data_IF_719460805315
#
_entry.id   IF_719460805315
#
_cell.length_a   1.000
_cell.length_b   1.000
_cell.length_c   1.000
_cell.angle_alpha   90.00
_cell.angle_beta   90.00
_cell.angle_gamma   90.00
#
_symmetry.space_group_name_H-M   'P 1'
#
loop_
_entity.id
_entity.type
_entity.pdbx_description
1 polymer ?
#
# COMPACT_ATOMS: atom_id res chain seq x y z
N UNK A 1 -25.73 -4.02 -8.88
CA UNK A 1 -24.22 -4.02 -10.38
C UNK A 1 -23.87 -4.65 -9.89
N UNK A 2 -22.88 -5.75 -10.42
CA UNK A 2 -21.77 -6.68 -10.68
C UNK A 2 -20.65 -6.56 -10.41
N UNK A 3 -19.72 -6.17 -9.45
CA UNK A 3 -18.62 -6.29 -9.53
C UNK A 3 -17.80 -6.86 -10.56
N UNK A 4 -16.90 -6.02 -11.52
CA UNK A 4 -16.10 -6.11 -12.42
C UNK A 4 -14.64 -6.04 -12.31
N UNK A 5 -13.94 -5.32 -10.85
CA UNK A 5 -12.74 -5.57 -9.78
C UNK A 5 -12.52 -5.83 -8.45
N UNK A 6 -12.44 -6.42 -8.17
CA UNK A 6 -12.38 -6.30 -6.63
C UNK A 6 -10.55 -6.23 -5.98
N UNK A 7 -10.80 -4.83 -5.19
CA UNK A 7 -9.61 -4.74 -4.76
C UNK A 7 -9.64 -4.92 -3.12
N UNK A 8 -8.31 -5.97 -2.75
CA UNK A 8 -8.27 -6.34 -1.63
C UNK A 8 -7.13 -5.76 -0.79
N UNK A 9 -6.92 -5.67 0.26
CA UNK A 9 -5.69 -5.43 1.36
C UNK A 9 -5.53 -6.61 1.42
N UNK A 10 -3.38 -6.92 2.16
CA UNK A 10 -3.73 -7.86 1.84
C UNK A 10 -3.52 -8.43 3.84
N UNK A 11 -2.58 -7.67 4.41
CA UNK A 11 -2.09 -7.87 5.67
C UNK A 11 -3.42 -7.15 6.78
N UNK A 12 -4.17 -8.56 7.64
CA UNK A 12 -5.21 -7.93 8.49
C UNK A 12 -6.85 -8.09 7.34
N UNK A 13 -6.39 -8.00 6.00
CA UNK A 13 -7.85 -8.86 5.01
C UNK A 13 -7.88 -9.67 4.80
N UNK A 14 -6.67 -10.02 3.80
CA UNK A 14 -6.52 -11.76 3.21
C UNK A 14 -5.94 -12.75 3.98
N UNK A 15 -4.69 -12.34 4.70
CA UNK A 15 -3.77 -12.79 5.51
C UNK A 15 -4.63 -12.60 6.93
N UNK A 16 -4.88 -13.33 8.20
CA UNK A 16 -4.80 -12.90 9.37
C UNK A 16 -3.90 -12.66 9.91
N UNK A 17 -3.71 -12.72 11.60
CA UNK A 17 -2.53 -12.49 12.70
C UNK A 17 -2.12 -13.62 12.57
N UNK A 18 -2.71 -14.46 12.67
CA UNK A 18 -2.08 -15.80 12.57
C UNK A 18 -1.13 -16.05 11.35
N UNK A 19 0.20 -15.96 11.20
CA UNK A 19 0.82 -16.82 10.11
C UNK A 19 0.81 -18.15 9.73
N UNK A 20 -0.36 -18.94 10.76
CA UNK A 20 -0.20 -20.40 10.10
C UNK A 20 -1.38 -20.63 9.97
N UNK A 21 -2.48 -19.67 9.81
CA UNK A 21 -3.71 -19.15 9.14
C UNK A 21 -3.72 -19.49 7.07
N UNK A 22 -4.48 -20.35 6.88
CA UNK A 22 -4.66 -20.22 5.29
C UNK A 22 -5.13 -18.48 5.20
N UNK A 23 -5.07 -17.99 4.02
CA UNK A 23 -5.06 -16.59 3.09
C UNK A 23 -7.09 -17.16 3.45
N UNK A 24 -7.99 -16.12 3.68
CA UNK A 24 -9.31 -16.07 3.90
C UNK A 24 -9.72 -16.88 2.41
N UNK A 25 -10.15 -18.16 2.92
CA UNK A 25 -10.73 -19.38 2.08
C UNK A 25 -11.93 -19.12 1.47
N UNK A 26 -12.59 -18.44 1.67
CA UNK A 26 -14.26 -18.22 1.60
C UNK A 26 -14.14 -17.04 0.07
N UNK A 27 -12.85 -16.39 0.49
CA UNK A 27 -12.56 -15.26 -0.88
C UNK A 27 -12.29 -16.14 -2.16
N UNK A 28 -11.00 -16.95 -2.01
CA UNK A 28 -10.46 -17.64 -3.19
C UNK A 28 -11.95 -18.54 -4.27
N UNK A 29 -12.26 -18.99 -2.95
CA UNK A 29 -13.91 -20.13 -3.57
C UNK A 29 -14.75 -19.20 -4.09
N UNK A 30 -15.32 -18.19 -3.59
CA UNK A 30 -16.09 -16.88 -4.74
C UNK A 30 -15.40 -16.48 -5.65
N UNK A 31 -14.32 -16.30 -5.63
CA UNK A 31 -13.64 -15.42 -6.93
C UNK A 31 -13.45 -16.44 -7.76
N UNK A 32 -12.95 -17.48 -7.53
CA UNK A 32 -12.92 -18.67 -8.49
C UNK A 32 -14.21 -19.04 -9.10
N UNK A 33 -15.62 -18.95 -8.55
CA UNK A 33 -16.60 -19.49 -8.90
C UNK A 33 -17.30 -17.92 -9.61
N UNK A 34 -17.04 -16.57 -9.12
CA UNK A 34 -17.26 -15.54 -10.13
C UNK A 34 -16.67 -15.47 -11.04
N UNK A 35 -15.03 -15.68 -11.08
CA UNK A 35 -14.42 -15.46 -12.32
C UNK A 35 -14.83 -16.81 -13.87
N UNK A 36 -15.56 -17.74 -13.41
CA UNK A 36 -16.26 -18.45 -14.21
C UNK A 36 -17.49 -18.36 -14.78
N UNK A 37 -18.19 -16.97 -14.21
CA UNK A 37 -19.49 -16.65 -14.96
C UNK A 37 -19.60 -15.11 -15.28
N UNK A 38 -18.26 -14.42 -14.99
CA UNK A 38 -17.86 -13.11 -15.32
C UNK A 38 -16.37 -12.60 -15.43
N UNK A 39 -15.96 -11.92 -16.63
CA UNK A 39 -14.67 -11.39 -16.32
C UNK A 39 -14.40 -10.55 -14.71
N UNK A 40 -13.73 -10.73 -13.68
CA UNK A 40 -13.51 -10.33 -12.69
C UNK A 40 -11.96 -10.33 -12.06
N UNK A 41 -11.63 -8.61 -12.23
CA UNK A 41 -10.12 -8.48 -12.04
C UNK A 41 -9.90 -8.76 -10.73
N UNK A 42 -8.88 -8.91 -9.92
CA UNK A 42 -8.39 -9.01 -8.56
C UNK A 42 -7.16 -8.40 -8.61
N UNK A 43 -7.17 -7.03 -7.83
CA UNK A 43 -6.03 -6.10 -7.22
C UNK A 43 -5.62 -6.50 -5.72
N UNK A 44 -4.53 -6.83 -5.56
CA UNK A 44 -3.83 -6.40 -3.93
C UNK A 44 -3.31 -5.33 -3.98
N UNK A 45 -4.10 -4.28 -2.68
CA UNK A 45 -3.21 -3.94 -2.49
C UNK A 45 -2.72 -3.50 -0.76
N UNK A 46 -1.45 -3.17 -0.74
CA UNK A 46 -0.57 -3.51 0.08
C UNK A 46 0.57 -2.55 0.23
N UNK A 47 0.98 -2.43 1.83
CA UNK A 47 1.98 -1.81 2.20
C UNK A 47 3.25 -2.22 1.77
N UNK A 48 3.71 -3.95 1.74
CA UNK A 48 4.55 -4.40 1.07
C UNK A 48 5.63 -4.37 -0.60
N UNK A 49 6.73 -4.39 -0.36
CA UNK A 49 7.39 -4.83 -1.65
C UNK A 49 6.44 -6.19 -2.40
N UNK A 50 7.00 -5.94 -3.85
CA UNK A 50 6.98 -7.48 -4.32
C UNK A 50 7.48 -8.44 -4.12
N UNK A 51 8.15 -8.63 -3.63
CA UNK A 51 9.18 -9.71 -3.13
C UNK A 51 8.83 -10.07 -1.80
N UNK A 52 8.09 -9.10 -0.50
CA UNK A 52 7.56 -9.77 0.61
C UNK A 52 6.08 -10.15 0.19
N UNK A 53 5.57 -9.46 -0.53
CA UNK A 53 4.49 -10.45 -1.26
C UNK A 53 4.42 -11.22 -2.07
N UNK A 54 4.94 -11.74 -2.82
CA UNK A 54 5.24 -12.65 -3.01
C UNK A 54 5.34 -14.00 -2.20
N UNK A 55 6.60 -13.93 -1.36
CA UNK A 55 6.90 -14.97 -0.31
C UNK A 55 5.87 -15.29 0.39
N UNK A 56 5.37 -14.27 1.02
CA UNK A 56 3.85 -14.32 1.57
C UNK A 56 2.52 -14.97 0.85
N UNK A 57 2.76 -14.51 -0.07
CA UNK A 57 1.59 -15.39 -1.57
C UNK A 57 2.00 -17.05 -1.60
N UNK A 58 3.28 -16.81 -1.98
CA UNK A 58 3.85 -18.36 -1.41
C UNK A 58 3.54 -19.34 -0.25
N UNK A 59 4.16 -18.39 0.81
CA UNK A 59 4.55 -19.41 1.98
C UNK A 59 2.69 -19.74 2.27
N UNK A 60 1.46 -18.86 2.26
CA UNK A 60 -0.25 -19.55 2.12
C UNK A 60 -0.39 -20.28 1.18
N UNK A 61 0.17 -20.56 0.29
CA UNK A 61 -0.21 -20.84 -0.51
C UNK A 61 -1.45 -20.62 -1.53
N UNK A 62 -1.25 -19.73 -1.82
CA UNK A 62 -2.46 -18.98 -2.26
C UNK A 62 -2.57 -19.57 -3.59
N UNK A 63 -4.22 -19.78 -3.73
CA UNK A 63 -4.87 -20.70 -5.00
C UNK A 63 -4.56 -20.25 -6.08
N UNK A 64 -4.27 -18.85 -6.68
CA UNK A 64 -4.31 -18.14 -7.43
C UNK A 64 -3.51 -16.79 -7.43
N UNK A 65 -2.98 -16.23 -8.18
CA UNK A 65 -2.29 -15.02 -7.91
C UNK A 65 -3.39 -13.85 -8.90
N UNK A 66 -3.06 -12.49 -7.80
CA UNK A 66 -3.90 -11.27 -8.51
C UNK A 66 -3.31 -11.04 -9.97
N UNK A 67 -4.36 -10.32 -10.25
CA UNK A 67 -4.20 -9.82 -11.92
C UNK A 67 -3.19 -8.54 -12.14
N UNK A 68 -3.52 -7.48 -10.82
CA UNK A 68 -2.92 -6.59 -10.12
C UNK A 68 -2.41 -6.31 -9.05
N UNK A 69 -1.34 -5.59 -8.73
CA UNK A 69 -0.67 -5.25 -7.33
C UNK A 69 -0.59 -3.87 -7.36
N UNK A 70 -0.71 -3.08 -5.89
CA UNK A 70 -0.41 -1.79 -5.72
C UNK A 70 0.46 -2.09 -4.34
N UNK A 71 1.75 -2.13 -4.69
CA UNK A 71 3.07 -2.22 -3.75
C UNK A 71 3.27 -0.90 -3.06
N UNK A 72 4.17 -1.07 -2.19
CA UNK A 72 4.41 0.21 -1.12
C UNK A 72 3.79 1.48 -0.80
N UNK A 73 2.17 1.21 -1.14
CA UNK A 73 1.41 2.38 -1.13
C UNK A 73 0.99 2.48 -2.42
N UNK A 74 1.77 3.04 -3.12
CA UNK A 74 1.38 3.51 -4.38
C UNK A 74 1.98 3.19 -5.84
N UNK A 75 3.22 1.99 -5.74
CA UNK A 75 3.06 1.45 -7.00
C UNK A 75 2.83 0.33 -7.92
N UNK A 76 2.40 0.52 -8.93
CA UNK A 76 1.25 -0.31 -9.56
C UNK A 76 1.97 -1.54 -10.46
N UNK A 77 1.30 -2.71 -10.38
CA UNK A 77 2.52 -3.94 -11.18
C UNK A 77 1.03 -4.55 -11.86
N UNK A 78 1.18 -5.04 -13.13
CA UNK A 78 0.22 -6.22 -13.68
C UNK A 78 1.09 -7.52 -13.58
N UNK A 79 0.63 -8.58 -12.86
CA UNK A 79 1.05 -9.96 -13.04
C UNK A 79 0.39 -10.67 -14.07
N UNK A 80 1.71 -11.08 -14.79
CA UNK A 80 1.50 -12.13 -15.99
C UNK A 80 2.74 -12.74 -16.26
N UNK A 81 2.12 -14.16 -16.36
CA UNK A 81 2.79 -15.21 -15.92
C UNK A 81 3.53 -15.43 -14.89
N UNK A 82 3.03 -15.53 -13.41
CA UNK A 82 2.98 -15.08 -11.85
C UNK A 82 4.27 -14.12 -11.98
N UNK A 83 5.01 -13.13 -12.77
CA UNK A 83 5.45 -12.28 -12.64
C UNK A 83 5.20 -10.57 -12.09
N UNK A 84 5.44 -9.85 -11.82
CA UNK A 84 5.00 -8.66 -11.82
C UNK A 84 5.90 -7.28 -12.89
N UNK A 85 5.15 -7.22 -13.74
CA UNK A 85 5.30 -6.04 -14.91
C UNK A 85 4.97 -4.33 -14.38
N UNK A 86 6.24 -3.69 -14.16
CA UNK A 86 5.97 -2.22 -13.60
C UNK A 86 4.84 -1.59 -14.48
N UNK A 87 4.05 -1.15 -14.34
CA UNK A 87 2.87 -0.21 -15.06
C UNK A 87 3.88 1.27 -15.04
N UNK A 88 5.18 1.26 -16.06
CA UNK A 88 6.24 2.16 -16.17
C UNK A 88 5.68 3.54 -16.35
N UNK A 89 4.99 3.91 -16.99
CA UNK A 89 4.60 5.76 -16.72
C UNK A 89 4.03 6.09 -15.43
N UNK A 90 3.25 5.20 -14.93
CA UNK A 90 2.92 5.61 -13.53
C UNK A 90 4.32 5.20 -12.61
N UNK A 91 4.69 4.37 -12.44
CA UNK A 91 5.82 4.19 -11.23
C UNK A 91 6.77 5.44 -11.57
N UNK A 92 7.28 5.82 -12.83
CA UNK A 92 8.42 6.48 -13.21
C UNK A 92 7.59 7.89 -12.24
N UNK A 93 6.52 8.45 -12.75
CA UNK A 93 6.14 10.04 -12.68
C UNK A 93 6.15 9.78 -10.80
N UNK A 94 5.50 8.77 -10.70
CA UNK A 94 5.42 8.45 -8.82
C UNK A 94 6.93 8.66 -8.31
N UNK A 95 7.74 7.98 -8.46
CA UNK A 95 9.40 8.07 -8.21
C UNK A 95 9.73 9.30 -8.75
N UNK A 96 9.74 10.25 -9.92
CA UNK A 96 10.15 11.37 -10.44
C UNK A 96 9.34 12.66 -8.88
N UNK A 97 8.06 12.12 -8.73
CA UNK A 97 7.57 13.23 -7.94
C UNK A 97 7.77 13.12 -6.08
N UNK A 98 8.14 11.64 -6.21
CA UNK A 98 8.81 11.80 -4.33
C UNK A 98 10.16 12.53 -4.48
N UNK A 99 10.89 11.97 -5.51
CA UNK A 99 12.55 12.66 -5.40
C UNK A 99 12.18 14.29 -5.62
N UNK A 100 11.47 14.88 -6.25
CA UNK A 100 11.50 16.39 -6.65
C UNK A 100 10.72 16.56 -4.88
N UNK A 101 9.94 16.22 -4.43
CA UNK A 101 8.80 16.46 -3.10
C UNK A 101 10.02 16.48 -2.24
N UNK A 102 10.84 15.28 -1.67
CA UNK A 102 11.30 15.11 -0.63
C UNK A 102 13.33 16.11 -0.63
N UNK A 103 13.45 15.87 -2.27
CA UNK A 103 14.41 16.92 -2.24
C UNK A 103 14.29 18.19 -1.75
N UNK A 104 12.95 18.90 -2.05
CA UNK A 104 12.81 20.17 -1.58
C UNK A 104 12.39 20.52 0.23
N UNK A 105 11.91 19.66 0.59
CA UNK A 105 11.92 18.98 1.86
C UNK A 105 12.74 18.56 2.59
N UNK A 106 13.74 18.11 2.56
CA UNK A 106 15.17 17.79 2.95
C UNK A 106 15.06 18.62 4.57
N UNK A 107 15.17 19.58 4.68
CA UNK A 107 14.80 20.29 6.33
C UNK A 107 13.75 20.03 6.78
N UNK A 108 12.40 19.75 6.60
CA UNK A 108 11.13 18.92 7.27
C UNK A 108 11.88 17.57 7.71
N UNK A 109 12.17 16.58 6.76
CA UNK A 109 12.39 15.08 6.79
C UNK A 109 13.65 15.67 8.11
N UNK A 110 14.68 15.86 8.04
CA UNK A 110 16.00 16.57 9.14
C UNK A 110 15.13 16.82 10.47
N UNK A 111 13.80 17.34 10.44
CA UNK A 111 13.18 17.88 11.36
C UNK A 111 12.72 16.62 12.51
N UNK A 112 11.60 16.17 11.12
CA UNK A 112 11.18 14.99 11.76
C UNK A 112 11.89 13.95 12.47
N UNK A 113 13.20 13.63 11.85
CA UNK A 113 14.27 12.89 12.31
C UNK A 113 14.48 13.38 13.95
N UNK A 114 14.93 14.57 14.25
CA UNK A 114 15.12 14.92 15.33
C UNK A 114 14.52 15.27 16.30
N UNK A 115 13.35 15.36 16.07
CA UNK A 115 12.30 15.60 16.89
C UNK A 115 11.40 14.40 17.12
N UNK A 116 11.29 13.21 16.90
CA UNK A 116 10.76 11.77 16.69
C UNK A 116 11.79 11.03 16.80
N UNK A 117 12.67 10.86 16.14
CA UNK A 117 14.08 10.19 16.38
C UNK A 117 14.71 9.89 17.14
N UNK A 118 14.43 10.68 17.66
CA UNK A 118 15.51 11.18 19.62
C UNK A 118 14.61 10.46 20.11
N UNK A 119 13.31 10.18 20.43
CA UNK A 119 12.69 8.96 21.51
C UNK A 119 13.34 8.00 21.64
N UNK A 120 13.74 7.27 22.51
CA UNK A 120 13.66 5.72 22.50
C UNK A 120 13.10 4.68 21.75
N UNK A 121 12.12 5.13 21.80
CA UNK A 121 10.42 4.21 21.58
C UNK A 121 10.42 4.32 20.11
N UNK A 122 10.84 5.24 19.01
CA UNK A 122 10.61 5.55 17.60
C UNK A 122 12.28 5.10 17.26
N UNK A 123 12.44 4.37 15.94
CA UNK A 123 13.00 3.88 15.04
C UNK A 123 13.26 4.69 13.76
N UNK A 124 14.12 5.43 12.99
CA UNK A 124 14.27 6.19 11.79
C UNK A 124 14.46 4.92 11.21
N UNK A 125 13.68 4.36 9.83
CA UNK A 125 14.05 3.92 8.90
C UNK A 125 14.24 4.41 7.18
N UNK A 126 15.21 4.32 6.58
CA UNK A 126 15.23 4.63 5.45
C UNK A 126 13.84 4.18 4.43
N UNK A 127 13.55 5.05 3.25
CA UNK A 127 12.09 4.83 2.79
C UNK A 127 12.35 5.33 1.61
N UNK A 128 12.46 4.99 0.65
CA UNK A 128 12.25 5.34 -1.42
C UNK A 128 12.91 7.12 -1.10
N UNK A 129 13.74 7.77 -1.01
CA UNK A 129 14.17 9.01 -0.96
C UNK A 129 13.38 10.12 0.06
N UNK A 130 12.81 9.41 1.14
CA UNK A 130 12.63 9.72 2.63
C UNK A 130 13.09 9.38 3.79
N UNK A 131 12.28 9.28 4.45
CA UNK A 131 12.70 8.20 5.79
C UNK A 131 11.23 7.44 6.25
N UNK A 132 11.24 6.43 6.51
CA UNK A 132 10.07 5.90 7.70
C UNK A 132 10.57 5.92 8.95
N UNK A 133 9.44 5.70 10.06
CA UNK A 133 9.28 5.60 11.32
C UNK A 133 8.30 4.15 11.80
N UNK A 134 9.13 3.77 12.80
CA UNK A 134 8.73 2.34 13.41
C UNK A 134 8.51 2.69 14.89
N UNK A 135 7.14 3.21 15.30
CA UNK A 135 7.21 3.10 16.66
C UNK A 135 6.84 1.72 17.80
N UNK A 136 7.65 1.67 18.67
CA UNK A 136 7.46 0.15 19.56
C UNK A 136 6.10 -0.03 20.33
N UNK A 137 5.39 1.04 20.53
CA UNK A 137 4.18 0.83 21.37
C UNK A 137 3.47 2.34 20.69
N UNK A 138 2.22 1.16 21.08
CA UNK A 138 1.11 1.96 21.33
C UNK A 138 0.87 3.47 21.52
N UNK A 139 1.54 4.14 23.06
CA UNK A 139 1.61 5.51 23.62
C UNK A 139 2.49 5.77 22.36
N UNK A 140 3.79 5.40 22.16
CA UNK A 140 4.38 5.86 21.08
C UNK A 140 3.89 6.12 19.50
N UNK A 141 3.00 5.47 19.06
CA UNK A 141 2.40 5.06 17.92
C UNK A 141 1.16 6.69 17.65
N UNK A 142 0.48 7.17 19.10
CA UNK A 142 -0.61 8.08 19.18
C UNK A 142 0.29 9.43 19.32
N UNK A 143 1.70 9.44 20.04
CA UNK A 143 2.20 10.42 19.90
C UNK A 143 3.20 10.80 19.11
N UNK A 144 3.32 9.96 18.19
CA UNK A 144 4.28 10.16 16.55
C UNK A 144 3.47 10.04 15.89
N UNK A 145 1.87 9.92 15.33
CA UNK A 145 1.26 10.80 14.66
C UNK A 145 0.51 11.62 15.22
N UNK A 146 0.24 12.38 16.15
CA UNK A 146 0.23 13.77 16.47
C UNK A 146 1.17 15.01 15.91
N UNK A 147 2.15 14.19 16.68
CA UNK A 147 3.94 15.40 16.68
C UNK A 147 4.02 15.85 14.88
N UNK A 148 3.89 14.12 14.09
CA UNK A 148 3.93 14.10 12.41
C UNK A 148 2.99 14.70 11.56
N UNK A 149 1.37 14.49 12.20
CA UNK A 149 0.23 15.59 11.71
C UNK A 149 0.16 17.07 11.76
N UNK A 150 0.92 17.65 13.02
CA UNK A 150 1.38 18.80 13.38
C UNK A 150 2.23 19.53 12.73
N UNK A 151 3.58 18.86 12.32
CA UNK A 151 5.03 19.26 11.51
C UNK A 151 4.50 19.26 10.25
N UNK A 152 3.57 18.44 9.62
CA UNK A 152 3.27 18.50 7.92
C UNK A 152 2.30 19.28 7.79
N UNK A 153 1.60 19.90 8.93
CA UNK A 153 0.29 20.25 8.44
C UNK A 153 0.12 21.76 7.30
N UNK A 154 1.66 22.25 7.69
CA UNK A 154 1.84 23.40 6.64
C UNK A 154 2.47 22.81 5.32
N UNK A 155 2.72 21.48 4.64
CA UNK A 155 2.75 20.94 3.92
C UNK A 155 1.79 19.41 3.47
N UNK A 156 1.11 20.66 2.47
CA UNK A 156 -0.39 19.87 2.51
C UNK A 156 -0.07 18.58 1.02
N UNK A 157 1.08 18.95 0.59
CA UNK A 157 1.44 18.05 -0.62
C UNK A 157 2.01 16.78 -0.37
N UNK A 158 2.49 16.84 1.42
CA UNK A 158 2.82 15.34 1.53
C UNK A 158 1.89 15.10 2.37
N UNK A 159 1.67 13.86 2.52
CA UNK A 159 0.75 12.80 3.49
C UNK A 159 1.34 11.54 3.71
N UNK A 160 0.99 11.19 5.29
CA UNK A 160 1.33 10.15 6.42
C UNK A 160 0.21 9.14 5.39
N UNK A 161 1.40 7.72 5.46
CA UNK A 161 0.46 6.11 5.00
C UNK A 161 1.14 5.55 6.34
N UNK A 162 0.18 5.14 7.09
CA UNK A 162 0.07 4.35 8.73
C UNK A 162 0.02 3.56 8.55
N UNK A 163 0.63 2.09 9.12
CA UNK A 163 0.05 0.70 8.90
C UNK A 163 1.08 0.04 10.11
N UNK A 164 -0.26 -0.10 11.15
CA UNK A 164 0.01 -0.51 12.40
C UNK A 164 1.51 0.45 13.07
N UNK A 165 2.64 0.11 13.10
CA UNK A 165 3.20 1.06 14.02
C UNK A 165 4.51 1.66 12.82
N UNK A 166 4.06 1.48 11.56
CA UNK A 166 4.76 2.11 10.77
C UNK A 166 4.35 3.47 9.88
N UNK A 167 5.06 4.56 10.18
CA UNK A 167 4.84 5.66 8.97
C UNK A 167 5.67 5.92 7.73
N UNK A 168 4.66 5.94 6.86
CA UNK A 168 5.72 6.58 5.91
C UNK A 168 5.11 7.80 5.28
N UNK A 169 6.21 8.56 4.85
CA UNK A 169 5.94 9.97 4.05
C UNK A 169 5.65 9.89 2.89
N UNK A 170 5.05 10.65 1.64
CA UNK A 170 4.14 10.49 0.33
C UNK A 170 3.57 11.34 0.23
N UNK A 171 3.67 12.06 -1.28
CA UNK A 171 2.86 12.65 -2.11
C UNK A 171 1.84 12.19 -2.14
N UNK A 172 0.37 13.29 -1.73
CA UNK A 172 -0.94 13.28 -1.42
C UNK A 172 -1.31 12.32 -2.51
N UNK A 173 -0.62 12.98 -3.85
CA UNK A 173 -1.17 12.05 -5.25
C UNK A 173 -1.12 10.53 -5.71
N UNK A 174 -0.25 10.04 -4.41
CA UNK A 174 0.37 8.81 -4.88
C UNK A 174 -0.17 7.90 -3.25
N UNK A 175 -0.91 7.06 -3.45
CA UNK A 175 -1.75 6.12 -2.42
C UNK A 175 -2.54 5.07 -2.96
N UNK A 176 -2.98 3.95 -2.44
CA UNK A 176 -3.90 3.06 -2.65
C UNK A 176 -5.06 3.22 -3.79
N UNK A 177 -5.67 4.46 -3.61
CA UNK A 177 -7.03 4.67 -4.01
C UNK A 177 -6.42 5.39 -5.31
N UNK A 178 -5.70 6.43 -5.41
CA UNK A 178 -4.90 6.58 -6.74
C UNK A 178 -4.52 5.60 -7.75
N UNK A 179 -3.84 4.57 -7.27
CA UNK A 179 -3.58 3.46 -7.74
C UNK A 179 -4.52 3.14 -8.44
N UNK A 180 -5.44 2.54 -7.64
CA UNK A 180 -6.57 1.88 -8.01
C UNK A 180 -7.86 2.60 -9.53
N UNK A 181 -7.54 3.76 -8.84
CA UNK A 181 -8.26 4.75 -9.87
C UNK A 181 -7.65 4.59 -11.36
N UNK A 182 -6.16 4.69 -11.31
CA UNK A 182 -5.83 4.47 -12.46
C UNK A 182 -5.68 3.32 -13.16
N UNK A 183 -5.76 1.94 -12.47
CA UNK A 183 -6.26 0.76 -12.63
C UNK A 183 -7.66 0.26 -13.24
N UNK A 184 -8.51 1.08 -12.72
CA UNK A 184 -9.80 0.99 -13.16
C UNK A 184 -9.79 2.20 -14.66
N UNK A 185 -9.08 2.83 -14.72
CA UNK A 185 -9.61 3.88 -15.87
C UNK A 185 -8.25 2.77 -16.91
N UNK A 186 -7.66 2.18 -16.64
CA UNK A 186 -7.04 1.28 -17.71
C UNK A 186 -7.99 0.08 -18.34
N UNK A 187 -8.64 -0.58 -17.20
CA UNK A 187 -9.33 -1.74 -17.63
C UNK A 187 -10.65 -1.05 -17.86
N UNK A 188 -11.16 0.93 -17.95
CA UNK A 188 -12.52 1.28 -18.79
C UNK A 188 -13.24 0.57 -17.83
N UNK A 189 -13.24 0.37 -16.34
CA UNK A 189 -14.29 0.45 -15.52
C UNK A 189 -14.51 1.16 -14.73
N UNK A 190 -15.89 1.44 -14.35
CA UNK A 190 -16.71 2.62 -13.51
C UNK A 190 -16.53 2.52 -11.94
N UNK A 191 -15.91 3.20 -11.08
CA UNK A 191 -15.99 2.87 -10.00
C UNK A 191 -17.11 2.39 -8.94
N UNK A 192 -18.26 2.29 -9.20
CA UNK A 192 -19.25 1.72 -9.36
C UNK A 192 -19.67 -0.10 -9.47
N UNK A 193 -18.24 -0.33 -10.20
CA UNK A 193 -18.30 -1.83 -10.84
C UNK A 193 -17.13 -2.43 -10.00
N UNK A 194 -16.84 -1.29 -9.05
CA UNK A 194 -15.32 -1.56 -8.22
C UNK A 194 -15.71 -2.15 -6.53
N UNK A 195 -15.60 -3.85 -6.02
CA UNK A 195 -15.67 -3.90 -4.75
C UNK A 195 -14.36 -3.61 -3.65
N UNK A 196 -14.29 -2.97 -2.78
CA UNK A 196 -12.89 -2.98 -1.90
C UNK A 196 -13.43 -3.36 -0.52
N UNK A 197 -11.87 -4.19 0.00
CA UNK A 197 -11.99 -4.39 1.44
C UNK A 197 -10.38 -4.93 1.88
N UNK A 198 -10.67 -3.73 2.79
CA UNK A 198 -9.53 -3.70 3.54
C UNK A 198 -9.63 -3.65 5.69
N UNK A 199 -9.23 -3.38 6.48
CA UNK A 199 -9.14 -3.41 7.21
C UNK A 199 -8.79 -1.88 8.19
N UNK A 200 -8.63 -0.57 7.31
CA UNK A 200 -7.85 0.69 7.12
C UNK A 200 -9.03 1.36 6.56
#
# INVERSE_FOLDING_TARGET
MKARLVCTDFDGTLAGENPEEPLAPEFFRWLSQSRKKAEIAWVIATGRSWESLREALVFHQAPTMPDWIITVEREIHQIKEGEAQSLEAWNKCCTETHQALFGRHGALLERIEREIGSTDEVTVIPDAGAIGLVAGSQKSIDRTHALVSEIIREHPEISTVRNGPYFRFAHVDYHKGSCLAEIQKLLDLAPSSTFIAGDN
#
